data_IF_347823219737
#
_entry.id   IF_347823219737
#
_cell.length_a   1.000
_cell.length_b   1.000
_cell.length_c   1.000
_cell.angle_alpha   90.00
_cell.angle_beta   90.00
_cell.angle_gamma   90.00
#
_symmetry.space_group_name_H-M   'P 1'
#
loop_
_entity.id
_entity.type
_entity.pdbx_description
1 polymer ?
#
# COMPACT_ATOMS: atom_id res chain seq x y z
N UNK A 1 6.04 1.47 13.56
CA UNK A 1 6.78 1.20 12.50
C UNK A 1 7.74 -0.07 12.47
N UNK A 2 7.90 -0.62 13.47
CA UNK A 2 9.11 -1.25 13.48
C UNK A 2 8.93 -2.86 12.73
N UNK A 3 7.82 -2.92 12.03
CA UNK A 3 8.12 -3.95 10.65
C UNK A 3 8.46 -3.47 9.51
N UNK A 4 8.51 -2.42 8.90
CA UNK A 4 9.30 -1.18 7.78
C UNK A 4 10.48 -1.29 7.96
N UNK A 5 10.70 -0.65 9.02
CA UNK A 5 12.25 -0.53 9.53
C UNK A 5 12.95 -1.95 9.51
N UNK A 6 12.09 -3.35 10.09
CA UNK A 6 12.51 -4.21 10.09
C UNK A 6 13.08 -4.99 8.37
N UNK A 7 12.01 -4.84 7.44
CA UNK A 7 11.85 -4.88 6.49
C UNK A 7 13.20 -4.22 5.95
N UNK A 8 13.55 -2.90 5.74
CA UNK A 8 14.43 -1.79 5.25
C UNK A 8 15.64 -2.66 5.55
N UNK A 9 15.64 -3.23 6.63
CA UNK A 9 17.02 -3.42 7.13
C UNK A 9 17.60 -4.86 7.31
N UNK A 10 16.47 -5.35 6.76
CA UNK A 10 16.88 -7.27 7.02
C UNK A 10 17.25 -8.00 5.37
N UNK A 11 16.48 -6.96 4.49
CA UNK A 11 16.22 -7.85 3.37
C UNK A 11 17.88 -6.95 2.10
N UNK A 12 18.62 -7.52 2.45
CA UNK A 12 19.72 -6.89 1.94
C UNK A 12 19.81 -6.47 0.18
N UNK A 13 19.25 -7.25 -0.73
CA UNK A 13 19.20 -7.18 -1.99
C UNK A 13 17.56 -6.67 -2.13
N UNK A 14 17.15 -6.01 -1.32
CA UNK A 14 15.37 -5.14 -1.84
C UNK A 14 16.08 -4.31 -2.45
N UNK A 15 15.62 -3.84 -3.78
CA UNK A 15 16.04 -2.95 -4.58
C UNK A 15 14.67 -1.92 -4.85
N UNK A 16 13.52 -2.78 -4.83
CA UNK A 16 11.94 -1.47 -5.06
C UNK A 16 11.17 -1.64 -3.96
N UNK A 17 10.98 -0.90 -3.35
CA UNK A 17 9.80 -1.01 -2.26
C UNK A 17 8.88 -0.05 -2.66
N UNK A 18 7.17 -0.53 -2.92
CA UNK A 18 6.30 -0.08 -3.45
C UNK A 18 5.68 0.14 -1.58
N UNK A 19 4.88 1.02 -1.28
CA UNK A 19 4.17 1.25 0.15
C UNK A 19 3.19 2.36 -0.03
N UNK A 20 2.59 3.23 -1.60
CA UNK A 20 2.10 3.91 -1.83
C UNK A 20 0.86 3.48 -1.40
N UNK A 21 -0.06 4.81 -0.30
CA UNK A 21 -1.32 4.43 0.23
C UNK A 21 -1.65 3.35 1.28
N UNK A 22 -0.87 2.26 1.85
CA UNK A 22 -1.25 1.53 2.90
C UNK A 22 -1.07 1.92 4.02
N UNK A 23 -2.16 1.63 5.11
CA UNK A 23 -2.74 1.68 6.16
C UNK A 23 -1.16 1.61 6.67
N UNK A 24 -0.76 2.48 7.40
CA UNK A 24 0.88 2.68 8.16
C UNK A 24 0.05 2.56 9.74
N UNK A 25 -0.22 1.62 11.25
CA UNK A 25 -0.22 1.71 11.78
C UNK A 25 0.60 1.64 13.04
N UNK A 26 1.00 2.11 14.22
CA UNK A 26 1.56 2.14 15.15
C UNK A 26 1.00 2.06 16.87
N UNK A 27 1.57 1.08 17.30
CA UNK A 27 1.02 0.77 18.76
C UNK A 27 1.20 1.70 19.88
N UNK A 28 0.64 2.56 20.27
CA UNK A 28 1.40 3.77 21.09
C UNK A 28 1.22 3.05 22.63
N UNK A 29 2.60 3.64 23.50
CA UNK A 29 2.56 2.90 24.83
C UNK A 29 1.39 2.88 26.11
N UNK A 30 0.31 3.26 25.38
CA UNK A 30 -0.99 2.80 25.74
C UNK A 30 -1.99 1.81 25.13
N UNK A 31 -1.77 1.24 24.22
CA UNK A 31 -2.20 0.27 23.34
C UNK A 31 -2.73 0.09 22.33
N UNK A 32 -3.17 2.03 22.34
CA UNK A 32 -3.74 2.34 20.96
C UNK A 32 -3.14 2.59 19.80
N UNK A 33 -4.02 2.12 18.92
CA UNK A 33 -3.39 2.32 17.58
C UNK A 33 -3.60 3.60 16.99
N UNK A 34 -2.46 3.92 16.31
CA UNK A 34 -2.57 5.22 15.43
C UNK A 34 -1.84 5.19 14.29
N UNK A 35 -2.93 6.35 13.39
CA UNK A 35 -2.78 5.98 12.19
C UNK A 35 -1.14 6.80 11.52
N UNK A 36 -0.49 6.44 10.76
CA UNK A 36 0.83 7.16 10.69
C UNK A 36 0.81 7.84 9.49
N UNK A 37 0.71 9.39 9.12
CA UNK A 37 0.76 9.85 8.02
C UNK A 37 2.36 10.25 7.37
N UNK A 38 3.47 10.11 8.14
CA UNK A 38 4.70 10.79 7.74
C UNK A 38 5.45 9.88 8.40
N UNK A 39 6.67 9.52 7.46
CA UNK A 39 7.73 8.57 7.80
C UNK A 39 8.52 8.82 8.15
N UNK A 40 8.96 8.39 10.05
CA UNK A 40 10.10 9.21 10.18
C UNK A 40 11.87 9.32 9.80
N UNK A 41 12.68 9.99 10.25
CA UNK A 41 13.69 10.21 9.16
C UNK A 41 14.80 8.88 9.13
N UNK A 42 14.55 7.93 10.10
CA UNK A 42 15.54 6.85 10.48
C UNK A 42 14.91 6.29 9.35
N UNK A 43 13.62 5.93 9.09
CA UNK A 43 13.12 5.27 8.17
C UNK A 43 13.12 5.42 6.38
N UNK A 44 13.04 6.84 6.21
CA UNK A 44 13.46 7.48 5.26
C UNK A 44 15.14 7.20 5.02
N UNK A 45 15.60 7.27 5.66
CA UNK A 45 17.41 7.20 5.47
C UNK A 45 17.62 5.64 5.17
N UNK A 46 16.93 4.76 5.83
CA UNK A 46 17.13 3.17 5.56
C UNK A 46 16.60 3.13 4.15
N UNK A 47 15.58 3.72 3.82
CA UNK A 47 14.89 3.65 2.35
C UNK A 47 15.76 4.05 1.39
N UNK A 48 16.43 5.31 1.60
CA UNK A 48 17.11 6.00 0.73
C UNK A 48 18.63 4.78 0.26
N UNK A 49 18.53 3.51 0.39
CA UNK A 49 19.52 2.28 -0.06
C UNK A 49 18.55 2.14 -1.64
N UNK A 50 17.42 2.08 -1.53
CA UNK A 50 17.03 1.56 -2.28
C UNK A 50 16.59 1.75 -3.99
N UNK A 51 17.21 1.37 -4.92
CA UNK A 51 16.66 2.05 -6.21
C UNK A 51 15.57 2.52 -6.38
N UNK A 52 14.49 2.15 -6.12
CA UNK A 52 13.41 3.05 -5.67
C UNK A 52 12.63 2.89 -4.56
N UNK A 53 12.16 3.95 -3.85
CA UNK A 53 11.17 4.14 -3.12
C UNK A 53 9.80 4.86 -3.32
N UNK A 54 8.78 4.29 -3.15
CA UNK A 54 7.20 4.45 -3.70
C UNK A 54 6.56 4.74 -2.09
N UNK A 55 5.89 5.97 -2.02
CA UNK A 55 5.05 5.88 -1.08
C UNK A 55 4.52 7.02 -1.09
N UNK A 56 2.92 6.83 -0.08
CA UNK A 56 2.32 8.43 -0.46
C UNK A 56 1.52 7.81 0.90
N UNK A 57 1.20 8.65 1.66
CA UNK A 57 0.35 9.10 3.15
C UNK A 57 -0.36 9.88 3.07
N UNK A 58 -0.53 10.87 1.84
CA UNK A 58 -1.33 12.02 1.61
C UNK A 58 -2.99 12.07 2.33
N UNK A 59 -3.04 12.91 3.11
CA UNK A 59 -5.26 12.76 3.65
C UNK A 59 -5.24 13.48 2.35
N UNK A 60 -5.27 14.28 1.08
CA UNK A 60 -5.52 14.45 0.00
C UNK A 60 -5.73 13.80 -1.55
N UNK A 61 -4.85 12.70 -1.27
CA UNK A 61 -5.03 11.51 -1.89
C UNK A 61 -5.92 10.65 -1.67
N UNK A 62 -6.85 9.88 -2.85
CA UNK A 62 -8.35 9.73 -2.87
C UNK A 62 -7.40 7.85 -2.49
N UNK A 63 -7.05 7.19 -2.80
CA UNK A 63 -6.38 6.26 -2.73
C UNK A 63 -5.87 6.09 -1.11
N UNK A 64 -5.54 7.16 -0.83
CA UNK A 64 -5.05 7.31 0.55
C UNK A 64 -6.41 6.90 1.73
N UNK A 65 -7.27 7.73 1.72
CA UNK A 65 -8.56 7.91 1.87
C UNK A 65 -9.44 6.60 2.14
N UNK A 66 -9.35 5.95 0.41
CA UNK A 66 -10.13 4.85 0.43
C UNK A 66 -9.39 3.88 1.51
N UNK A 67 -8.27 3.86 1.76
CA UNK A 67 -7.62 2.70 2.60
C UNK A 67 -7.38 3.34 4.15
N UNK A 68 -7.94 4.22 4.35
CA UNK A 68 -7.99 4.70 5.59
C UNK A 68 -10.07 4.35 6.23
N UNK A 69 -10.82 4.10 4.75
CA UNK A 69 -12.36 3.85 5.07
C UNK A 69 -12.13 2.17 5.11
N UNK A 70 -11.43 1.89 4.12
CA UNK A 70 -11.28 0.12 4.29
C UNK A 70 -10.70 -0.33 5.43
N UNK A 71 -10.49 0.31 6.60
CA UNK A 71 -9.19 -0.46 7.55
C UNK A 71 -8.21 -0.94 7.05
N UNK A 72 -7.60 -0.37 5.59
CA UNK A 72 -6.35 -1.31 5.14
C UNK A 72 -7.10 -2.84 4.75
N UNK A 73 -8.27 -3.23 4.77
CA UNK A 73 -8.71 -4.34 3.71
C UNK A 73 -8.66 -3.87 2.26
N UNK A 74 -8.16 -4.14 1.45
CA UNK A 74 -8.16 -3.92 -0.12
C UNK A 74 -9.41 -4.02 -0.27
N UNK A 75 -10.45 -3.38 -0.60
CA UNK A 75 -11.82 -3.65 -1.51
C UNK A 75 -12.12 -3.15 -2.89
N UNK A 76 -11.02 -3.17 -3.25
CA UNK A 76 -10.22 -2.60 -4.98
C UNK A 76 -12.51 -2.57 -5.68
N UNK A 77 -12.89 -3.99 -5.26
CA UNK A 77 -14.31 -4.20 -6.20
C UNK A 77 -15.63 -3.01 -5.92
N UNK A 78 -14.92 -2.20 -5.07
CA UNK A 78 -16.25 -1.26 -4.71
C UNK A 78 -15.33 0.20 -4.80
N UNK A 79 -14.45 0.21 -6.07
CA UNK A 79 -14.11 1.51 -6.68
C UNK A 79 -13.50 1.31 -8.24
N UNK A 80 -13.29 1.88 -8.93
CA UNK A 80 -12.77 1.84 -10.08
C UNK A 80 -11.79 0.62 -10.76
N UNK A 81 -12.10 -0.12 -11.59
CA UNK A 81 -11.39 -1.37 -12.33
C UNK A 81 -9.89 -0.88 -12.63
N UNK A 82 -9.79 0.15 -12.57
CA UNK A 82 -8.22 0.49 -13.05
C UNK A 82 -7.32 1.23 -12.08
N UNK A 83 -8.52 1.58 -11.23
CA UNK A 83 -7.46 2.30 -9.29
C UNK A 83 -6.42 1.63 -9.16
N UNK A 84 -6.62 0.44 -8.85
CA UNK A 84 -5.23 -0.48 -8.32
C UNK A 84 -4.33 -0.17 -8.95
N UNK A 85 -4.12 -0.31 -10.40
CA UNK A 85 -2.88 -0.18 -10.97
C UNK A 85 -1.95 1.08 -11.28
N UNK A 86 -2.57 2.49 -10.72
CA UNK A 86 -1.87 3.42 -11.00
C UNK A 86 -0.99 3.48 -9.91
N UNK A 87 -0.56 3.04 -8.82
CA UNK A 87 0.59 2.59 -8.19
C UNK A 87 1.55 1.79 -8.60
N UNK A 88 1.63 0.95 -9.75
CA UNK A 88 2.27 -0.15 -10.29
C UNK A 88 3.60 0.42 -10.71
N UNK A 89 4.56 -0.36 -10.14
CA UNK A 89 5.59 -0.18 -10.31
C UNK A 89 5.97 -0.77 -11.88
N UNK A 90 6.07 0.04 -13.16
CA UNK A 90 6.45 -0.39 -14.32
C UNK A 90 7.92 -1.66 -14.49
N UNK A 91 9.05 -1.14 -13.26
CA UNK A 91 9.73 -2.49 -13.85
C UNK A 91 9.44 -3.87 -13.33
N UNK A 92 8.43 -3.93 -12.31
CA UNK A 92 8.21 -4.89 -12.09
C UNK A 92 6.42 -5.37 -12.62
N UNK A 93 5.97 -4.73 -13.51
CA UNK A 93 4.36 -5.12 -14.44
C UNK A 93 5.14 -6.44 -15.08
N UNK A 94 4.04 -7.21 -14.56
CA UNK A 94 4.02 -8.46 -15.59
C UNK A 94 2.75 -8.19 -16.81
N UNK A 95 2.35 -7.48 -17.13
CA UNK A 95 1.56 -6.68 -18.40
C UNK A 95 0.59 -7.61 -18.10
N UNK A 96 0.36 -8.47 -18.10
CA UNK A 96 -0.62 -9.44 -17.99
C UNK A 96 -1.68 -10.22 -16.68
N UNK A 97 -1.79 -9.81 -16.28
CA UNK A 97 -2.87 -10.46 -14.89
C UNK A 97 -3.91 -11.35 -15.33
N UNK A 98 -4.05 -11.40 -16.20
CA UNK A 98 -5.25 -12.20 -16.87
C UNK A 98 -6.55 -11.63 -16.17
N UNK A 99 -7.70 -12.22 -15.84
CA UNK A 99 -8.67 -12.21 -15.10
C UNK A 99 -8.40 -12.68 -13.72
N UNK A 100 -8.64 -11.39 -12.75
CA UNK A 100 -7.90 -11.60 -11.45
C UNK A 100 -9.34 -11.70 -10.91
N UNK A 101 -10.61 -11.92 -11.32
CA UNK A 101 -11.65 -12.06 -10.56
C UNK A 101 -12.27 -13.22 -11.82
N UNK A 102 -12.92 -14.03 -11.24
CA UNK A 102 -14.05 -14.70 -12.14
C UNK A 102 -14.75 -14.05 -12.45
N UNK A 103 -15.72 -15.08 -13.00
CA UNK A 103 -17.13 -14.49 -13.53
C UNK A 103 -18.52 -14.52 -12.18
N UNK A 104 -17.85 -15.16 -11.20
CA UNK A 104 -18.41 -15.27 -9.82
C UNK A 104 -17.65 -14.36 -8.67
N UNK A 105 -16.94 -13.38 -8.93
CA UNK A 105 -16.42 -12.49 -8.06
C UNK A 105 -17.24 -11.24 -8.83
N UNK A 106 -17.41 -11.29 -10.28
CA UNK A 106 -18.01 -10.04 -10.71
C UNK A 106 -19.79 -9.90 -10.88
N UNK A 107 -20.29 -11.06 -10.21
CA UNK A 107 -21.85 -11.16 -9.73
C UNK A 107 -22.10 -11.07 -8.14
N UNK A 108 -20.79 -10.74 -7.51
CA UNK A 108 -21.33 -10.58 -6.32
C UNK A 108 -21.13 -9.23 -6.18
N UNK A 109 -20.57 -8.15 -7.12
CA UNK A 109 -20.23 -7.18 -7.24
C UNK A 109 -21.26 -6.19 -8.08
N UNK A 110 -21.89 -6.50 -8.44
CA UNK A 110 -22.92 -6.13 -9.62
C UNK A 110 -23.98 -5.78 -8.85
N UNK A 111 -24.36 -4.67 -8.87
CA UNK A 111 -25.26 -3.59 -7.59
C UNK A 111 -26.56 -3.57 -8.83
N UNK A 112 -27.82 -4.24 -8.70
CA UNK A 112 -29.14 -4.15 -9.55
C UNK A 112 -29.45 -2.09 -9.85
#
# INVERSE_FOLDING_TARGET
>A
MGALLCLLTSMEYLEILNISHCLLLDITANGKRQVIHDLDDQTLEKASRLREFHYCQSRSCTACQRMMVDEGIMRWYRYEDWFWRQDEVRSLDLQDYGKLFDAGCERLTSVD
#
